data_IF_288042255200
#
_entry.id   IF_288042255200
#
_cell.length_a   1.000
_cell.length_b   1.000
_cell.length_c   1.000
_cell.angle_alpha   90.00
_cell.angle_beta   90.00
_cell.angle_gamma   90.00
#
_symmetry.space_group_name_H-M   'P 1'
#
loop_
_entity.id
_entity.type
_entity.pdbx_description
1 polymer ?
#
# COMPACT_ATOMS: atom_id res chain seq x y z
N UNK A 1 34.56 -25.11 15.63
CA UNK A 1 34.50 -25.15 17.06
C UNK A 1 35.76 -24.09 17.29
N UNK A 2 36.21 -22.98 17.83
CA UNK A 2 37.33 -22.35 17.46
C UNK A 2 37.80 -22.02 19.22
N UNK A 3 39.18 -22.16 19.51
CA UNK A 3 39.35 -22.67 21.12
C UNK A 3 40.82 -21.12 21.57
N UNK A 4 40.12 -20.74 22.31
CA UNK A 4 40.64 -19.01 22.69
C UNK A 4 42.03 -19.90 22.90
N UNK A 5 42.22 -20.90 23.77
CA UNK A 5 42.94 -21.34 24.60
C UNK A 5 43.33 -23.13 24.35
N UNK A 6 44.30 -23.27 22.91
CA UNK A 6 44.27 -24.81 22.29
C UNK A 6 45.14 -25.42 23.46
N UNK A 7 45.87 -25.05 24.34
CA UNK A 7 46.83 -25.02 25.45
C UNK A 7 45.78 -25.58 26.84
N UNK A 8 44.74 -25.43 26.71
CA UNK A 8 43.72 -25.67 28.13
C UNK A 8 43.58 -27.51 27.84
N UNK A 9 43.65 -28.18 26.57
CA UNK A 9 43.53 -29.31 26.23
C UNK A 9 45.08 -30.39 27.36
N UNK A 10 45.93 -29.82 27.57
CA UNK A 10 47.02 -29.92 28.31
C UNK A 10 46.97 -30.94 29.71
N UNK A 11 45.86 -30.34 30.16
CA UNK A 11 44.87 -30.76 31.16
C UNK A 11 44.24 -32.22 31.08
N UNK A 12 44.01 -32.67 29.60
CA UNK A 12 43.84 -34.18 29.83
C UNK A 12 45.24 -35.15 30.08
N UNK A 13 45.99 -34.73 30.13
CA UNK A 13 47.23 -35.47 30.91
C UNK A 13 47.18 -36.05 32.60
N UNK A 14 45.78 -35.40 33.06
CA UNK A 14 45.54 -36.05 34.43
C UNK A 14 44.85 -37.01 34.33
N UNK A 15 44.22 -37.33 33.14
CA UNK A 15 43.37 -39.22 32.55
C UNK A 15 44.47 -39.99 32.54
N UNK A 16 45.45 -39.99 32.22
CA UNK A 16 46.52 -41.14 32.28
C UNK A 16 47.11 -41.40 33.80
N UNK A 17 47.21 -40.02 34.55
CA UNK A 17 47.47 -40.10 35.72
C UNK A 17 46.85 -40.49 36.60
N UNK A 18 45.34 -40.42 36.20
CA UNK A 18 44.31 -41.22 37.48
C UNK A 18 43.94 -42.67 37.22
N UNK A 19 44.28 -43.23 35.97
CA UNK A 19 44.22 -44.16 34.94
C UNK A 19 45.40 -45.16 36.15
N UNK A 20 46.64 -44.75 35.97
CA UNK A 20 48.15 -45.34 36.27
C UNK A 20 47.77 -45.27 38.27
N UNK A 21 47.27 -44.58 38.61
CA UNK A 21 46.97 -44.22 40.32
C UNK A 21 45.57 -45.53 40.96
N UNK A 22 44.87 -45.56 39.68
CA UNK A 22 43.81 -46.88 39.73
C UNK A 22 44.18 -47.79 39.86
N UNK A 23 44.97 -48.37 38.85
CA UNK A 23 45.67 -49.61 38.38
C UNK A 23 46.62 -49.94 39.59
N UNK A 24 47.41 -48.57 40.22
CA UNK A 24 48.65 -49.23 41.33
C UNK A 24 48.11 -48.98 42.76
N UNK A 25 46.30 -48.68 42.77
CA UNK A 25 45.77 -49.15 44.19
C UNK A 25 45.37 -50.31 44.30
N UNK A 26 46.44 -51.49 44.64
CA UNK A 26 46.50 -52.55 45.30
C UNK A 26 45.85 -52.81 46.57
N UNK A 27 44.01 -52.91 46.57
CA UNK A 27 43.57 -53.14 48.29
C UNK A 27 43.47 -54.58 48.66
N UNK A 28 44.68 -54.87 49.07
CA UNK A 28 44.85 -55.88 49.73
C UNK A 28 43.67 -56.09 51.23
N UNK A 29 42.91 -56.97 50.91
CA UNK A 29 41.66 -56.91 52.13
C UNK A 29 41.65 -58.38 52.88
N UNK A 30 42.57 -58.04 54.03
CA UNK A 30 43.04 -59.02 54.89
C UNK A 30 41.40 -59.83 56.04
N UNK A 31 41.55 -60.81 55.59
CA UNK A 31 40.34 -61.56 55.75
C UNK A 31 41.12 -62.82 56.86
N UNK A 32 40.57 -62.81 58.01
CA UNK A 32 40.39 -63.78 58.93
C UNK A 32 39.71 -65.38 58.45
N UNK A 33 40.42 -66.43 58.48
CA UNK A 33 40.04 -67.72 58.01
C UNK A 33 40.43 -68.77 58.88
N UNK A 34 39.92 -69.31 59.07
CA UNK A 34 40.48 -70.96 60.55
C UNK A 34 41.69 -71.54 59.84
N UNK A 35 41.89 -71.50 58.42
CA UNK A 35 43.31 -72.26 57.89
C UNK A 35 43.39 -71.49 57.00
N UNK A 36 45.10 -71.59 56.85
CA UNK A 36 45.90 -70.96 55.97
C UNK A 36 46.09 -72.87 55.04
N UNK A 37 46.30 -74.06 55.39
CA UNK A 37 46.72 -74.86 54.57
C UNK A 37 45.88 -75.38 53.66
N UNK A 38 44.46 -74.64 53.26
CA UNK A 38 43.88 -75.06 51.98
C UNK A 38 43.80 -73.98 51.02
N UNK A 39 44.02 -72.61 51.58
CA UNK A 39 44.23 -71.64 50.78
C UNK A 39 45.52 -71.71 49.91
N UNK A 40 46.72 -72.14 50.67
CA UNK A 40 47.89 -72.63 50.24
C UNK A 40 47.58 -72.95 48.38
N UNK A 41 46.76 -74.23 48.70
CA UNK A 41 46.49 -75.26 47.58
C UNK A 41 45.69 -74.27 46.39
N UNK A 42 44.91 -73.60 47.23
CA UNK A 42 43.61 -73.15 46.18
C UNK A 42 44.70 -71.61 45.03
N UNK A 43 45.14 -71.00 45.65
CA UNK A 43 46.56 -69.94 44.85
C UNK A 43 46.55 -70.28 43.87
N UNK A 44 47.53 -71.61 44.06
CA UNK A 44 48.08 -72.10 43.05
C UNK A 44 47.05 -72.21 41.41
N UNK A 45 46.01 -72.06 41.61
CA UNK A 45 44.96 -72.25 40.53
C UNK A 45 44.58 -71.08 40.00
N UNK A 46 44.70 -70.40 40.65
CA UNK A 46 43.47 -68.56 40.37
C UNK A 46 44.77 -67.80 39.24
N UNK A 47 44.91 -68.39 38.42
CA UNK A 47 45.38 -67.41 37.21
C UNK A 47 44.47 -67.05 35.96
N UNK A 48 43.96 -66.27 36.36
CA UNK A 48 42.98 -65.16 35.77
C UNK A 48 42.57 -64.30 36.71
N UNK A 49 43.36 -63.16 37.06
CA UNK A 49 42.87 -61.66 37.91
C UNK A 49 42.46 -61.33 36.32
N UNK A 50 41.19 -60.87 35.88
CA UNK A 50 40.50 -60.21 34.97
C UNK A 50 40.72 -58.80 35.38
N UNK A 51 42.10 -57.75 35.25
CA UNK A 51 41.96 -56.83 35.52
C UNK A 51 40.65 -55.67 35.21
N UNK A 52 40.23 -55.96 34.37
CA UNK A 52 38.89 -55.45 33.58
C UNK A 52 37.31 -55.46 34.16
N UNK A 53 37.22 -56.31 35.01
CA UNK A 53 36.19 -56.55 35.79
C UNK A 53 35.96 -55.46 36.84
N UNK A 54 37.08 -54.69 37.39
CA UNK A 54 37.20 -53.81 38.15
C UNK A 54 36.59 -52.56 37.96
N UNK A 55 36.52 -51.79 36.64
CA UNK A 55 36.59 -50.98 36.00
C UNK A 55 34.70 -50.42 35.32
N UNK A 56 34.29 -51.74 36.12
CA UNK A 56 32.55 -51.89 35.55
C UNK A 56 32.00 -51.04 37.04
N UNK A 57 32.48 -51.09 37.98
CA UNK A 57 32.19 -51.18 39.33
C UNK A 57 32.60 -50.19 40.02
N UNK A 58 32.77 -48.90 39.56
CA UNK A 58 33.38 -47.54 40.61
C UNK A 58 33.12 -46.56 39.70
N UNK A 59 31.65 -46.00 39.90
CA UNK A 59 30.95 -44.46 39.46
C UNK A 59 32.23 -43.50 39.72
N UNK A 60 32.64 -43.00 40.84
CA UNK A 60 34.02 -42.01 41.15
C UNK A 60 35.02 -42.19 40.41
N UNK A 61 35.50 -43.29 39.97
CA UNK A 61 36.69 -43.35 38.78
C UNK A 61 36.07 -42.80 37.53
N UNK A 62 35.11 -42.70 36.91
CA UNK A 62 34.49 -42.26 35.73
C UNK A 62 34.09 -40.61 36.05
N UNK A 63 33.41 -40.37 37.30
CA UNK A 63 33.35 -39.12 37.60
C UNK A 63 34.49 -37.99 37.59
N UNK A 64 35.63 -38.66 38.19
CA UNK A 64 37.35 -38.32 38.24
C UNK A 64 37.39 -37.46 36.71
N UNK A 65 37.34 -38.83 36.03
CA UNK A 65 37.66 -38.78 34.09
C UNK A 65 36.67 -37.76 33.92
N UNK A 66 35.62 -37.50 34.38
CA UNK A 66 34.56 -36.43 33.51
C UNK A 66 34.97 -35.08 34.31
N UNK A 67 35.61 -35.28 35.14
CA UNK A 67 35.87 -34.12 35.97
C UNK A 67 36.79 -33.24 35.38
N UNK A 68 37.82 -33.97 34.91
CA UNK A 68 38.97 -33.70 34.10
C UNK A 68 38.75 -33.23 33.07
N UNK A 69 37.68 -34.13 32.03
CA UNK A 69 37.48 -33.50 30.60
C UNK A 69 36.99 -32.11 30.68
N UNK A 70 35.45 -32.16 31.76
CA UNK A 70 34.79 -30.79 32.19
C UNK A 70 36.14 -29.55 32.38
N UNK A 71 37.08 -29.78 33.04
CA UNK A 71 38.04 -29.07 33.59
C UNK A 71 38.81 -28.25 32.21
N UNK A 72 39.09 -29.32 31.17
CA UNK A 72 40.67 -29.46 30.18
C UNK A 72 39.15 -28.34 29.35
N UNK A 73 38.15 -28.81 29.18
CA UNK A 73 36.93 -27.97 28.07
C UNK A 73 36.91 -26.45 28.61
N UNK A 74 36.49 -26.43 29.73
CA UNK A 74 36.88 -25.05 30.30
C UNK A 74 38.03 -24.15 30.13
N UNK A 75 38.80 -24.98 30.62
CA UNK A 75 40.47 -24.41 29.98
C UNK A 75 40.85 -23.40 28.53
N UNK A 76 40.11 -24.92 27.92
CA UNK A 76 39.94 -24.57 26.45
C UNK A 76 39.25 -23.30 26.05
N UNK A 77 38.20 -22.99 26.76
CA UNK A 77 37.83 -21.79 26.94
C UNK A 77 36.74 -22.02 25.07
N UNK A 78 36.30 -23.08 24.67
CA UNK A 78 35.48 -22.97 23.61
C UNK A 78 34.65 -21.63 23.69
N UNK A 79 34.56 -21.49 22.38
CA UNK A 79 33.91 -20.08 21.96
C UNK A 79 33.34 -20.38 20.69
N UNK A 80 31.81 -20.74 20.70
CA UNK A 80 30.95 -20.46 19.66
C UNK A 80 30.68 -19.26 18.98
N UNK A 81 31.25 -18.65 17.90
CA UNK A 81 30.80 -17.66 16.72
C UNK A 81 29.75 -18.03 16.39
N UNK A 82 28.83 -17.53 17.55
CA UNK A 82 27.38 -17.42 16.64
C UNK A 82 27.48 -16.44 15.87
N UNK A 83 27.73 -16.26 14.61
CA UNK A 83 27.56 -15.22 13.46
C UNK A 83 26.24 -16.03 13.55
N UNK A 84 25.57 -15.19 13.90
CA UNK A 84 24.11 -14.99 13.37
C UNK A 84 24.15 -14.20 11.69
N UNK A 85 23.81 -14.50 10.63
CA UNK A 85 24.30 -14.07 9.42
C UNK A 85 23.43 -12.94 9.70
N UNK A 86 24.10 -11.52 9.34
CA UNK A 86 23.36 -10.21 9.06
C UNK A 86 22.42 -10.24 8.45
N UNK A 87 21.46 -10.46 8.07
CA UNK A 87 20.35 -11.07 6.94
C UNK A 87 20.21 -8.98 7.21
N UNK A 88 20.19 -8.25 5.81
CA UNK A 88 19.28 -7.27 5.50
C UNK A 88 18.16 -7.39 4.72
N UNK A 89 16.90 -6.58 5.00
CA UNK A 89 15.47 -6.89 4.63
C UNK A 89 15.30 -5.61 3.71
N UNK A 90 14.40 -5.79 2.71
CA UNK A 90 13.67 -4.91 1.61
C UNK A 90 11.97 -5.25 2.39
N UNK A 91 11.36 -4.58 3.40
CA UNK A 91 10.32 -4.71 3.67
C UNK A 91 9.12 -3.62 2.72
N UNK A 92 8.31 -4.87 2.33
CA UNK A 92 7.62 -4.03 1.23
C UNK A 92 5.69 -4.23 2.13
N UNK A 93 5.35 -2.81 2.15
CA UNK A 93 4.20 -2.84 2.21
C UNK A 93 3.08 -2.64 1.97
N UNK A 94 2.01 -3.42 1.39
CA UNK A 94 0.84 -2.96 0.58
C UNK A 94 -0.54 -2.78 1.32
N UNK A 95 -0.37 -1.23 0.74
CA UNK A 95 -1.31 -0.06 1.00
C UNK A 95 -2.29 0.43 0.43
N UNK A 96 -2.92 -0.81 -0.62
CA UNK A 96 -3.50 -0.67 -1.37
C UNK A 96 -5.48 -0.51 -0.48
N UNK A 97 -6.47 0.05 -1.19
CA UNK A 97 -7.77 0.17 -0.78
C UNK A 97 -8.03 -1.77 0.04
N UNK A 98 -7.89 -2.90 -0.54
CA UNK A 98 -8.63 -3.65 0.03
C UNK A 98 -7.74 -4.61 1.29
N UNK A 99 -6.65 -3.78 1.68
CA UNK A 99 -5.85 -4.04 2.98
C UNK A 99 -6.35 -3.17 3.81
N UNK A 100 -7.49 -2.43 3.80
CA UNK A 100 -8.87 -1.48 4.90
C UNK A 100 -9.60 -2.51 5.25
N UNK A 101 -9.82 -3.55 4.69
CA UNK A 101 -10.71 -5.04 5.05
C UNK A 101 -10.24 -4.88 6.80
N UNK A 102 -11.60 -5.29 7.09
CA UNK A 102 -11.68 -6.10 8.58
C UNK A 102 -11.65 -7.56 8.62
N UNK A 103 -11.51 -8.56 7.95
CA UNK A 103 -11.13 -9.50 8.20
C UNK A 103 -10.26 -10.50 9.47
N UNK A 104 -9.30 -8.98 9.49
CA UNK A 104 -7.90 -9.40 10.42
C UNK A 104 -8.24 -8.00 11.56
N UNK A 105 -8.14 -8.40 12.56
CA UNK A 105 -8.12 -7.53 13.36
C UNK A 105 -6.91 -6.33 13.95
N UNK A 106 -7.24 -4.89 13.67
CA UNK A 106 -8.03 -4.57 13.47
C UNK A 106 -8.48 -4.21 12.13
N UNK A 107 -7.62 -4.24 10.84
CA UNK A 107 -7.61 -4.01 9.60
C UNK A 107 -6.26 -5.19 9.40
N UNK A 108 -6.62 -5.57 7.85
CA UNK A 108 -5.42 -6.26 7.16
C UNK A 108 -4.10 -5.88 7.16
N UNK A 109 -4.25 -3.97 6.83
CA UNK A 109 -3.40 -3.22 6.91
C UNK A 109 -2.41 -3.02 8.58
N UNK A 110 -3.50 -3.00 9.41
CA UNK A 110 -2.58 -2.49 10.80
C UNK A 110 -2.14 -4.40 11.39
N UNK A 111 -3.12 -5.50 11.14
CA UNK A 111 -2.24 -6.58 10.97
C UNK A 111 -0.41 -6.72 10.25
N UNK A 112 -1.04 -6.39 9.29
CA UNK A 112 0.37 -6.52 8.29
C UNK A 112 1.60 -5.71 8.97
N UNK A 113 1.49 -3.77 9.68
CA UNK A 113 1.66 -3.55 10.32
C UNK A 113 2.43 -4.19 11.52
N UNK A 114 1.80 -4.75 12.44
CA UNK A 114 2.38 -5.74 13.93
C UNK A 114 3.33 -7.00 13.44
N UNK A 115 2.72 -7.53 12.70
CA UNK A 115 3.99 -8.61 11.90
C UNK A 115 5.33 -7.75 11.44
N UNK A 116 5.04 -6.81 10.22
CA UNK A 116 6.53 -6.04 10.60
C UNK A 116 7.00 -5.57 11.49
N UNK A 117 6.29 -4.85 12.63
CA UNK A 117 7.13 -4.65 13.60
C UNK A 117 7.50 -5.46 14.35
N UNK A 118 6.79 -6.96 14.65
CA UNK A 118 7.64 -8.04 15.60
C UNK A 118 8.61 -8.87 14.98
N UNK A 119 8.70 -8.50 13.22
CA UNK A 119 10.31 -8.51 12.86
C UNK A 119 11.14 -7.63 12.96
N UNK A 120 11.23 -6.43 12.84
CA UNK A 120 11.88 -5.02 13.08
C UNK A 120 12.40 -5.65 14.88
N UNK A 121 11.71 -5.94 15.85
CA UNK A 121 12.25 -6.27 16.72
C UNK A 121 13.01 -7.02 17.05
N UNK A 122 12.78 -8.02 16.34
CA UNK A 122 13.45 -9.84 16.20
C UNK A 122 14.80 -9.36 15.68
N UNK A 123 15.02 -8.55 14.55
CA UNK A 123 16.60 -8.34 13.65
C UNK A 123 17.67 -7.44 14.65
N UNK A 124 19.01 -8.30 14.30
CA UNK A 124 19.93 -7.70 15.07
C UNK A 124 20.46 -6.13 14.54
N UNK A 125 20.71 -5.12 15.73
CA UNK A 125 20.88 -3.70 15.29
C UNK A 125 22.03 -3.77 14.36
N UNK A 126 22.88 -4.24 13.91
CA UNK A 126 23.67 -4.01 12.56
C UNK A 126 22.99 -4.19 11.63
N UNK A 127 21.84 -4.44 11.49
CA UNK A 127 20.98 -5.19 10.19
C UNK A 127 19.87 -3.74 9.91
N UNK A 128 20.37 -3.83 8.36
CA UNK A 128 19.62 -2.73 7.62
C UNK A 128 18.49 -3.11 6.93
N UNK A 129 17.65 -2.14 7.59
CA UNK A 129 16.18 -2.31 6.94
C UNK A 129 15.54 -1.00 5.55
N UNK A 130 15.25 -1.68 4.97
CA UNK A 130 14.67 -0.74 3.92
C UNK A 130 13.31 -0.74 3.91
N UNK A 131 12.10 -0.04 4.47
CA UNK A 131 10.72 0.06 4.32
C UNK A 131 10.10 0.87 2.61
N UNK A 132 9.60 0.28 1.98
CA UNK A 132 9.04 0.46 0.89
C UNK A 132 7.64 0.22 0.94
N UNK A 133 6.61 1.50 0.63
CA UNK A 133 5.25 1.16 0.98
C UNK A 133 4.47 1.20 -0.63
N UNK A 134 3.57 0.10 -0.79
CA UNK A 134 3.39 -0.42 -2.58
C UNK A 134 1.34 0.27 -2.39
N UNK A 135 1.33 1.04 -3.45
CA UNK A 135 0.33 1.40 -3.51
C UNK A 135 0.01 2.12 -4.66
N UNK A 136 -0.89 3.03 -5.41
CA UNK A 136 -1.21 3.62 -6.57
C UNK A 136 -0.04 4.24 -7.22
N UNK A 137 0.42 5.13 -6.34
CA UNK A 137 1.70 5.45 -6.58
C UNK A 137 3.24 5.16 -5.29
N UNK A 138 3.71 4.10 -5.54
CA UNK A 138 4.85 3.63 -4.24
C UNK A 138 5.65 4.29 -4.33
N UNK A 139 6.63 4.77 -2.90
CA UNK A 139 7.58 5.32 -2.75
C UNK A 139 8.23 4.59 -1.48
N UNK A 140 9.65 4.88 -1.22
CA UNK A 140 10.62 4.39 0.00
C UNK A 140 10.23 4.89 1.00
N UNK A 141 9.81 4.30 2.04
CA UNK A 141 9.38 5.43 3.30
C UNK A 141 10.67 5.43 4.42
N UNK A 142 11.74 4.23 4.44
CA UNK A 142 12.65 4.35 4.77
C UNK A 142 14.07 3.69 3.67
N UNK A 143 15.29 4.72 3.78
CA UNK A 143 16.32 3.96 2.97
C UNK A 143 17.22 2.91 3.84
N UNK A 144 17.73 2.09 3.80
CA UNK A 144 18.85 1.56 4.20
C UNK A 144 18.98 1.50 5.75
N UNK A 145 18.26 1.61 6.95
CA UNK A 145 18.16 2.46 8.19
C UNK A 145 18.76 1.33 8.68
N UNK A 146 19.80 1.46 9.84
CA UNK A 146 20.08 0.24 10.76
C UNK A 146 18.95 1.08 12.03
N UNK A 147 18.44 2.29 12.19
CA UNK A 147 18.02 2.80 13.43
C UNK A 147 16.56 1.85 13.64
N UNK A 148 16.52 1.17 14.62
CA UNK A 148 15.10 0.29 14.73
C UNK A 148 13.88 1.19 14.95
N UNK A 149 14.26 2.35 15.50
CA UNK A 149 13.14 2.95 16.10
C UNK A 149 12.74 4.06 15.03
N UNK A 150 14.02 4.52 13.72
CA UNK A 150 13.41 5.38 12.66
C UNK A 150 12.39 4.30 11.75
N UNK A 151 12.66 3.25 11.38
CA UNK A 151 11.65 2.40 11.11
C UNK A 151 10.41 2.12 11.60
N UNK A 152 10.19 2.13 12.85
CA UNK A 152 9.00 1.66 13.21
C UNK A 152 8.27 2.96 13.47
N UNK A 153 9.17 4.30 13.36
CA UNK A 153 8.03 5.43 13.45
C UNK A 153 7.35 5.40 11.98
N UNK A 154 8.66 5.29 10.93
CA UNK A 154 7.94 5.54 9.28
C UNK A 154 6.72 4.30 9.39
N UNK A 155 7.06 3.20 9.75
CA UNK A 155 6.00 2.09 9.57
C UNK A 155 4.77 2.56 10.21
N UNK A 156 4.73 3.23 11.30
CA UNK A 156 3.52 3.39 12.13
C UNK A 156 2.87 4.51 11.27
N UNK A 157 3.48 5.75 10.45
CA UNK A 157 3.38 7.01 10.28
C UNK A 157 2.44 6.49 8.69
N UNK A 158 2.44 4.99 8.36
CA UNK A 158 1.37 4.44 7.38
C UNK A 158 0.19 4.65 7.64
N UNK A 159 -0.53 5.11 5.83
CA UNK A 159 -2.05 4.20 6.27
C UNK A 159 -2.23 3.86 4.87
N UNK A 160 -3.22 3.24 5.01
CA UNK A 160 -3.85 2.21 3.90
C UNK A 160 -4.57 3.46 3.39
N UNK A 161 -4.31 3.30 1.30
CA UNK A 161 -4.79 4.48 0.32
C UNK A 161 -6.40 3.63 -0.20
N UNK A 162 -7.23 4.49 -0.76
CA UNK A 162 -7.93 4.33 -1.50
C UNK A 162 -8.34 3.57 -2.80
N UNK A 163 -7.07 3.58 -3.48
CA UNK A 163 -6.44 3.26 -4.60
C UNK A 163 -5.76 1.54 -5.06
N UNK A 164 -5.53 1.41 -6.02
CA UNK A 164 -4.78 0.10 -5.98
C UNK A 164 -3.70 0.11 -5.66
N UNK A 165 -3.06 -1.57 -5.83
CA UNK A 165 -1.10 -1.27 -5.83
C UNK A 165 -0.76 -1.69 -6.74
N UNK A 166 -0.06 -0.52 -7.38
CA UNK A 166 1.21 -0.58 -8.82
C UNK A 166 2.47 -1.24 -8.60
N UNK A 167 2.27 -3.38 -8.66
CA UNK A 167 3.32 -3.40 -8.61
C UNK A 167 4.39 -3.11 -9.49
N UNK A 168 3.98 -2.80 -11.26
CA UNK A 168 4.74 -2.79 -12.09
C UNK A 168 5.23 -1.37 -11.66
N UNK A 169 5.18 -0.10 -11.50
CA UNK A 169 5.98 0.95 -10.53
C UNK A 169 6.83 0.17 -9.54
N UNK A 170 6.44 -0.37 -8.86
CA UNK A 170 6.83 -0.90 -7.54
C UNK A 170 8.54 -1.78 -7.71
N UNK A 171 8.00 -2.19 -8.83
CA UNK A 171 9.39 -3.43 -8.73
C UNK A 171 10.60 -2.95 -9.10
N UNK A 172 10.79 -1.89 -10.22
CA UNK A 172 12.26 -1.80 -10.12
C UNK A 172 13.22 -0.74 -9.16
N UNK A 173 11.95 -0.25 -8.09
CA UNK A 173 12.36 0.19 -6.79
C UNK A 173 13.04 -0.71 -5.72
N UNK A 174 12.11 -1.98 -5.31
CA UNK A 174 12.29 -3.09 -4.78
C UNK A 174 13.72 -3.36 -5.03
N UNK A 175 13.93 -3.75 -6.46
CA UNK A 175 15.29 -4.34 -6.80
C UNK A 175 16.41 -3.64 -6.73
N UNK A 176 15.87 -2.50 -7.08
CA UNK A 176 17.27 -1.56 -6.70
C UNK A 176 17.57 -1.37 -5.35
N UNK A 177 16.99 -1.22 -4.21
CA UNK A 177 16.79 -1.26 -2.78
C UNK A 177 17.43 -2.96 -2.22
N UNK A 178 17.08 -3.94 -2.55
CA UNK A 178 17.36 -5.10 -2.83
C UNK A 178 19.24 -5.21 -2.89
N UNK A 179 19.26 -4.69 -4.43
CA UNK A 179 20.98 -4.37 -4.71
C UNK A 179 21.55 -3.40 -3.94
N UNK A 180 21.34 -2.27 -3.03
CA UNK A 180 22.05 -1.83 -2.51
C UNK A 180 22.61 -2.57 -0.94
N UNK A 181 21.17 -2.78 -0.66
CA UNK A 181 21.39 -3.39 1.02
C UNK A 181 22.33 -5.04 0.75
N UNK A 182 21.81 -5.49 -0.02
CA UNK A 182 22.29 -7.43 -0.31
C UNK A 182 20.84 -7.89 0.57
N UNK A 183 19.54 -7.69 0.53
CA UNK A 183 18.80 -8.14 1.14
C UNK A 183 18.02 -9.19 0.67
N UNK A 184 17.19 -9.69 2.15
CA UNK A 184 15.57 -10.57 1.50
C UNK A 184 14.63 -9.23 1.16
N UNK A 185 13.86 -10.06 0.13
CA UNK A 185 12.84 -8.78 0.55
C UNK A 185 11.47 -10.00 0.70
N UNK A 186 10.59 -9.18 1.79
CA UNK A 186 9.51 -9.62 2.44
C UNK A 186 8.17 -8.68 1.82
N UNK A 187 7.69 -9.24 1.30
CA UNK A 187 5.87 -8.01 0.74
C UNK A 187 5.27 -8.52 1.47
N UNK A 188 4.50 -7.93 2.02
CA UNK A 188 3.11 -8.27 3.17
C UNK A 188 1.78 -7.47 2.54
N UNK A 189 1.04 -8.34 1.86
CA UNK A 189 0.04 -8.21 0.84
C UNK A 189 -1.14 -9.62 0.71
N UNK A 190 -2.05 -9.14 0.16
CA UNK A 190 -3.53 -9.52 0.53
C UNK A 190 -4.01 -10.50 -1.26
N UNK A 191 -3.05 -9.64 -2.48
CA UNK A 191 -3.03 -10.30 -3.26
C UNK A 191 -1.65 -10.91 -3.74
N UNK A 192 -1.48 -12.11 -4.47
CA UNK A 192 -0.34 -12.67 -5.39
C UNK A 192 0.46 -11.86 -6.47
N UNK A 193 1.32 -11.41 -5.99
CA UNK A 193 2.16 -10.87 -7.55
C UNK A 193 2.95 -11.91 -7.65
N UNK A 194 3.00 -11.92 -8.95
CA UNK A 194 4.29 -12.55 -9.81
C UNK A 194 5.69 -12.04 -9.80
N UNK A 195 6.55 -12.95 -9.37
CA UNK A 195 7.64 -12.63 -8.51
C UNK A 195 9.13 -13.27 -9.43
N UNK A 196 8.61 -13.64 -10.81
CA UNK A 196 9.61 -14.01 -12.26
C UNK A 196 10.60 -13.62 -11.85
N UNK A 197 11.14 -12.71 -11.77
CA UNK A 197 12.33 -12.07 -11.86
C UNK A 197 12.95 -11.51 -10.40
N UNK A 198 12.52 -11.84 -9.33
CA UNK A 198 12.42 -11.15 -8.03
C UNK A 198 12.30 -12.14 -6.82
N UNK A 199 13.53 -12.79 -6.26
CA UNK A 199 13.65 -13.48 -4.86
C UNK A 199 12.79 -13.03 -3.84
N UNK A 200 11.53 -13.02 -3.58
CA UNK A 200 10.70 -12.44 -2.61
C UNK A 200 10.24 -13.56 -1.69
N UNK A 201 9.80 -13.12 -0.34
CA UNK A 201 8.99 -13.92 0.14
C UNK A 201 7.62 -13.29 0.15
N UNK A 202 6.31 -14.01 0.02
CA UNK A 202 4.94 -13.10 0.65
C UNK A 202 4.45 -13.27 1.31
N UNK A 203 4.22 -12.84 2.27
CA UNK A 203 3.14 -12.95 3.26
C UNK A 203 1.48 -12.54 3.47
N UNK A 204 0.91 -13.39 2.92
CA UNK A 204 -0.51 -13.08 2.34
C UNK A 204 -1.30 -12.62 4.03
N UNK A 205 -2.10 -11.82 4.18
CA UNK A 205 -2.90 -11.06 5.18
C UNK A 205 -4.26 -10.91 4.23
N UNK A 206 -5.33 -11.94 5.59
CA UNK A 206 -6.78 -11.37 5.40
C UNK A 206 -6.65 -12.93 5.40
N UNK A 207 -7.78 -13.12 5.69
CA UNK A 207 -8.89 -14.70 6.17
C UNK A 207 -10.12 -14.82 5.08
N UNK A 208 -10.75 -13.24 4.54
CA UNK A 208 -11.19 -13.68 3.59
C UNK A 208 -13.01 -12.73 3.75
N UNK A 209 -13.24 -12.54 3.25
CA UNK A 209 -14.72 -12.56 3.25
C UNK A 209 -14.97 -12.39 2.30
N UNK A 210 -16.69 -11.87 2.19
CA UNK A 210 -17.49 -11.59 1.17
C UNK A 210 -17.83 -10.25 1.22
N UNK A 211 -17.46 -9.73 0.29
CA UNK A 211 -17.43 -8.02 -0.08
C UNK A 211 -18.70 -7.91 -1.15
N UNK A 212 -19.36 -6.88 -0.93
CA UNK A 212 -19.90 -6.56 -2.25
C UNK A 212 -19.70 -4.78 -2.10
N UNK A 213 -19.45 -4.56 -3.47
CA UNK A 213 -19.05 -2.78 -3.77
C UNK A 213 -19.93 -2.07 -4.33
N UNK A 214 -20.36 -0.91 -4.49
CA UNK A 214 -21.00 0.08 -5.60
C UNK A 214 -19.45 0.19 -6.60
N UNK A 215 -19.84 -0.12 -7.81
CA UNK A 215 -18.84 0.05 -8.64
C UNK A 215 -18.50 1.06 -10.23
N UNK A 216 -20.08 1.47 -9.45
CA UNK A 216 -20.41 2.41 -10.47
C UNK A 216 -21.29 3.49 -10.13
N UNK A 217 -21.28 4.97 -9.62
CA UNK A 217 -22.53 5.37 -9.47
C UNK A 217 -22.50 6.97 -10.84
N UNK A 218 -23.50 6.85 -11.41
CA UNK A 218 -23.23 8.10 -12.88
C UNK A 218 -24.96 8.55 -12.77
N UNK A 219 -24.69 9.72 -13.15
CA UNK A 219 -26.39 10.02 -13.42
C UNK A 219 -26.57 10.50 -15.29
N UNK A 220 -27.54 10.68 -15.61
CA UNK A 220 -28.03 11.16 -16.90
C UNK A 220 -29.30 11.98 -16.70
N UNK A 221 -29.31 13.52 -17.07
CA UNK A 221 -30.41 14.19 -17.40
C UNK A 221 -31.12 13.92 -18.59
N UNK A 222 -32.51 13.47 -18.27
CA UNK A 222 -33.39 13.94 -19.65
C UNK A 222 -34.47 14.70 -19.32
N UNK A 223 -35.35 15.43 -20.41
CA UNK A 223 -36.33 16.16 -20.24
C UNK A 223 -37.16 15.78 -19.12
N UNK A 224 -37.65 14.56 -18.93
CA UNK A 224 -38.63 14.32 -17.99
C UNK A 224 -38.03 14.05 -16.42
N UNK A 225 -36.52 13.96 -16.09
CA UNK A 225 -36.04 14.21 -14.71
C UNK A 225 -34.58 13.63 -15.18
N UNK A 226 -33.89 13.24 -14.07
CA UNK A 226 -32.75 12.93 -13.74
C UNK A 226 -32.84 11.43 -13.15
N UNK A 227 -32.05 10.90 -14.10
CA UNK A 227 -31.89 9.09 -13.82
C UNK A 227 -30.52 8.86 -13.34
N UNK A 228 -29.98 7.64 -12.27
CA UNK A 228 -29.41 7.81 -11.76
C UNK A 228 -28.61 6.14 -12.01
N UNK A 229 -27.67 5.60 -12.20
CA UNK A 229 -27.45 4.10 -12.39
C UNK A 229 -26.17 4.04 -11.35
N UNK A 230 -26.82 3.40 -10.30
CA UNK A 230 -25.87 2.76 -9.57
C UNK A 230 -25.52 1.17 -10.18
N UNK A 231 -24.13 0.65 -9.89
CA UNK A 231 -24.15 -0.67 -9.84
C UNK A 231 -23.04 -1.17 -8.76
N UNK A 232 -23.90 -2.53 -8.56
CA UNK A 232 -23.02 -3.05 -7.26
C UNK A 232 -22.85 -4.81 -7.69
N UNK A 233 -21.75 -4.87 -7.48
CA UNK A 233 -20.93 -5.80 -7.77
C UNK A 233 -20.62 -6.70 -6.07
N UNK A 234 -20.73 -7.93 -6.43
CA UNK A 234 -20.41 -8.75 -5.30
C UNK A 234 -19.24 -9.25 -5.40
N UNK A 235 -17.91 -9.49 -4.84
CA UNK A 235 -16.95 -9.89 -5.16
C UNK A 235 -16.90 -11.44 -4.29
N UNK A 236 -17.78 -11.66 -3.19
CA UNK A 236 -17.58 -12.72 -2.65
C UNK A 236 -17.96 -14.24 -2.92
N UNK A 237 -17.88 -15.06 -2.42
CA UNK A 237 -18.42 -16.60 -2.49
C UNK A 237 -19.94 -16.89 -2.43
N UNK A 238 -20.49 -15.84 -1.72
CA UNK A 238 -21.65 -16.47 -1.62
C UNK A 238 -22.48 -15.13 -1.92
N UNK A 239 -24.15 -15.72 -2.16
CA UNK A 239 -25.34 -14.76 -2.37
C UNK A 239 -25.65 -13.34 -1.21
N UNK A 240 -25.27 -12.19 -1.78
CA UNK A 240 -25.39 -11.42 -0.70
C UNK A 240 -26.81 -10.27 -1.17
N UNK A 241 -27.56 -10.42 0.18
CA UNK A 241 -28.34 -9.21 -0.05
C UNK A 241 -28.28 -7.97 1.02
N UNK A 242 -28.21 -6.79 0.21
CA UNK A 242 -27.52 -5.72 0.36
C UNK A 242 -29.33 -4.40 0.02
N UNK A 243 -29.21 -3.74 0.56
CA UNK A 243 -30.07 -2.09 0.66
C UNK A 243 -29.06 -1.10 -0.08
N UNK A 244 -29.15 -0.49 -0.90
CA UNK A 244 -29.03 0.13 -1.65
C UNK A 244 -29.44 1.80 -1.52
N UNK A 245 -29.43 2.73 -0.79
CA UNK A 245 -29.52 4.51 -0.76
C UNK A 245 -29.32 4.83 -1.14
N UNK A 246 -30.01 5.62 -2.24
CA UNK A 246 -29.52 7.02 -3.05
C UNK A 246 -29.88 8.28 -1.76
N UNK A 247 -29.08 9.42 -1.66
CA UNK A 247 -28.78 10.49 -1.31
C UNK A 247 -28.87 11.41 -2.15
N UNK A 248 -29.33 12.88 -2.80
CA UNK A 248 -28.85 13.89 -3.07
C UNK A 248 -29.25 15.26 -2.09
N UNK A 249 -27.64 15.91 -1.74
CA UNK A 249 -27.19 16.95 -0.72
C UNK A 249 -27.99 16.21 0.52
N UNK A 250 -27.48 15.03 0.96
CA UNK A 250 -27.74 14.22 2.57
C UNK A 250 -29.41 13.90 2.34
N UNK A 251 -30.17 14.12 1.14
CA UNK A 251 -31.39 13.89 1.60
C UNK A 251 -31.71 12.51 1.14
N UNK A 252 -32.33 11.25 1.23
CA UNK A 252 -32.69 10.07 0.85
C UNK A 252 -33.91 10.64 -0.03
N UNK A 253 -33.71 10.20 -1.21
CA UNK A 253 -34.31 10.17 -2.51
C UNK A 253 -34.51 8.87 -3.13
N UNK A 254 -34.65 7.51 -2.74
CA UNK A 254 -34.81 6.46 -2.86
C UNK A 254 -33.98 5.29 -2.56
N UNK A 255 -34.56 4.30 -2.02
CA UNK A 255 -34.36 2.40 -1.57
C UNK A 255 -34.38 1.71 -2.02
N UNK A 256 -33.46 0.76 -2.63
CA UNK A 256 -33.68 -0.37 -2.90
C UNK A 256 -33.34 -1.75 -2.82
N UNK A 257 -34.10 -2.57 -2.36
CA UNK A 257 -33.31 -3.94 -2.00
C UNK A 257 -33.03 -4.89 -2.95
N UNK A 258 -31.91 -4.99 -2.97
CA UNK A 258 -30.70 -6.11 -3.85
C UNK A 258 -30.34 -7.62 -3.29
N UNK A 259 -29.99 -8.89 -4.50
CA UNK A 259 -29.39 -9.87 -4.69
C UNK A 259 -28.71 -9.99 -5.02
N UNK A 260 -27.71 -9.91 -4.64
CA UNK A 260 -26.43 -9.99 -5.87
C UNK A 260 -26.26 -11.91 -5.67
N UNK A 261 -25.78 -12.51 -6.32
CA UNK A 261 -25.24 -13.59 -6.53
C UNK A 261 -23.91 -13.34 -6.50
N UNK A 262 -23.19 -14.74 -5.99
CA UNK A 262 -21.43 -14.55 -6.73
C UNK A 262 -20.26 -14.42 -7.97
N UNK A 263 -20.02 -13.33 -7.47
CA UNK A 263 -19.32 -12.76 -9.01
C UNK A 263 -19.99 -11.91 -9.78
N UNK A 264 -21.22 -11.61 -9.62
CA UNK A 264 -22.27 -11.49 -10.39
C UNK A 264 -22.22 -9.41 -10.37
N UNK A 265 -22.63 -8.85 -10.88
CA UNK A 265 -22.79 -7.76 -11.17
C UNK A 265 -24.80 -6.76 -11.22
N UNK A 266 -25.17 -6.07 -10.39
CA UNK A 266 -26.78 -5.61 -10.39
C UNK A 266 -26.59 -4.36 -10.65
N UNK A 267 -27.02 -4.23 -12.05
CA UNK A 267 -27.78 -2.87 -12.18
C UNK A 267 -28.74 -2.19 -11.30
N UNK A 268 -28.76 -0.91 -11.13
CA UNK A 268 -30.45 -0.30 -10.17
C UNK A 268 -30.43 0.70 -11.06
N UNK A 269 -31.78 1.36 -11.38
CA UNK A 269 -31.60 2.67 -11.81
C UNK A 269 -32.68 3.32 -11.33
N UNK A 270 -32.14 4.71 -10.67
CA UNK A 270 -33.23 5.27 -9.43
C UNK A 270 -33.88 6.70 -10.44
N UNK A 271 -35.10 7.04 -10.30
CA UNK A 271 -35.59 8.03 -11.31
C UNK A 271 -36.69 9.10 -10.44
N UNK A 272 -36.82 10.05 -10.56
CA UNK A 272 -37.69 10.91 -9.98
C UNK A 272 -36.31 11.64 -8.98
N UNK A 273 -35.50 12.07 -9.25
CA UNK A 273 -34.59 12.69 -8.18
C UNK A 273 -34.62 14.33 -8.57
N UNK A 274 -34.68 14.99 -6.97
CA UNK A 274 -34.68 16.25 -7.50
C UNK A 274 -33.57 17.11 -8.10
N UNK A 275 -34.17 17.73 -8.84
CA UNK A 275 -32.95 18.29 -9.73
C UNK A 275 -32.49 19.66 -8.93
N UNK A 276 -32.82 19.91 -7.86
CA UNK A 276 -32.28 21.21 -7.36
C UNK A 276 -30.41 20.98 -6.40
N UNK A 277 -30.47 19.94 -5.94
CA UNK A 277 -29.72 19.09 -5.59
C UNK A 277 -28.05 18.80 -6.19
N UNK A 278 -27.20 19.08 -5.88
CA UNK A 278 -25.68 18.93 -6.73
C UNK A 278 -24.61 17.53 -6.71
N UNK A 279 -24.92 17.04 -5.39
CA UNK A 279 -23.92 16.02 -5.46
C UNK A 279 -24.96 14.47 -4.63
N UNK A 280 -24.74 13.69 -5.17
CA UNK A 280 -25.18 12.31 -5.31
C UNK A 280 -24.54 11.45 -4.56
N UNK A 281 -25.14 10.67 -3.70
CA UNK A 281 -24.80 9.56 -2.44
C UNK A 281 -24.88 8.02 -2.72
N UNK A 282 -24.63 7.63 -3.18
CA UNK A 282 -25.16 5.96 -2.78
C UNK A 282 -24.50 5.19 -2.05
N UNK A 283 -25.21 4.44 -1.02
CA UNK A 283 -24.56 3.72 0.28
C UNK A 283 -25.19 2.84 0.03
N UNK A 284 -24.40 1.30 0.24
CA UNK A 284 -24.76 0.25 0.82
C UNK A 284 -24.84 -0.39 2.10
N UNK A 285 -26.59 -1.10 2.33
CA UNK A 285 -26.27 -2.12 3.75
C UNK A 285 -26.60 -2.94 3.70
N UNK A 286 -26.20 -4.25 4.78
CA UNK A 286 -25.52 -3.57 5.76
C UNK A 286 -24.49 -3.67 5.56
N UNK A 287 -22.72 -3.38 6.38
CA UNK A 287 -21.37 -3.06 6.12
C UNK A 287 -21.11 -4.39 6.37
N UNK A 288 -19.68 -4.81 5.20
CA UNK A 288 -19.32 -6.17 5.31
C UNK A 288 -17.88 -6.11 5.41
N UNK A 289 -16.73 -6.41 5.21
CA UNK A 289 -15.55 -6.76 5.10
C UNK A 289 -14.59 -5.86 4.75
N UNK A 290 -15.64 -5.25 4.14
CA UNK A 290 -14.35 -3.56 3.49
C UNK A 290 -15.68 -2.66 3.36
N UNK A 291 -15.44 -1.36 3.97
CA UNK A 291 -16.28 -0.05 4.15
C UNK A 291 -16.02 0.58 3.08
N UNK A 292 -14.84 0.45 2.76
CA UNK A 292 -14.44 1.65 1.65
C UNK A 292 -15.14 1.67 0.44
N UNK A 293 -15.63 0.76 -0.11
CA UNK A 293 -16.42 0.39 -1.24
C UNK A 293 -17.73 0.31 -0.87
N UNK A 294 -18.22 0.67 0.31
CA UNK A 294 -19.99 0.58 0.35
C UNK A 294 -20.57 1.88 -0.20
N UNK A 295 -20.00 2.92 -0.48
CA UNK A 295 -20.48 4.55 -0.66
C UNK A 295 -19.48 4.60 -2.11
N UNK A 296 -20.06 5.03 -2.61
CA UNK A 296 -19.93 5.89 -3.97
C UNK A 296 -20.86 7.60 -4.16
N UNK A 297 -20.03 8.13 -5.16
CA UNK A 297 -19.85 9.95 -5.24
C UNK A 297 -20.52 10.26 -6.77
N UNK A 298 -21.39 11.12 -7.07
CA UNK A 298 -21.08 11.78 -8.38
C UNK A 298 -22.13 13.49 -7.54
N UNK A 299 -21.62 14.10 -9.14
CA UNK A 299 -21.79 15.18 -8.60
C UNK A 299 -22.41 15.71 -10.12
N UNK A 300 -23.89 15.76 -10.14
CA UNK A 300 -24.64 16.80 -10.31
C UNK A 300 -24.39 17.91 -11.24
N UNK A 301 -23.92 17.96 -12.41
CA UNK A 301 -23.26 19.19 -13.16
C UNK A 301 -24.55 20.04 -14.04
N UNK A 302 -25.32 20.47 -12.91
CA UNK A 302 -26.18 21.37 -13.84
C UNK A 302 -25.53 22.37 -14.74
N UNK A 303 -25.85 22.44 -15.89
CA UNK A 303 -25.43 23.34 -17.18
C UNK A 303 -26.17 24.64 -16.60
N UNK A 304 -25.83 25.25 -15.70
CA UNK A 304 -26.51 26.21 -15.53
C UNK A 304 -26.56 27.33 -16.78
N UNK A 305 -27.10 27.28 -17.82
CA UNK A 305 -27.03 28.23 -18.82
C UNK A 305 -26.50 29.30 -18.75
N UNK A 306 -25.38 29.64 -19.41
CA UNK A 306 -24.85 31.50 -19.21
C UNK A 306 -25.44 32.07 -20.12
N UNK A 307 -26.70 33.09 -18.78
CA UNK A 307 -27.09 34.50 -19.84
C UNK A 307 -26.29 35.16 -20.21
N UNK A 308 -26.26 35.19 -21.98
CA UNK A 308 -25.58 35.88 -22.47
C UNK A 308 -26.51 37.20 -23.28
N UNK A 309 -25.98 38.90 -22.96
CA UNK A 309 -26.87 39.55 -23.75
C UNK A 309 -26.63 39.94 -25.10
N UNK A 310 -26.78 40.09 -26.29
CA UNK A 310 -26.58 40.48 -27.65
C UNK A 310 -27.80 41.37 -27.95
N UNK A 311 -26.56 42.57 -27.61
CA UNK A 311 -27.06 44.11 -28.11
C UNK A 311 -26.46 44.34 -29.71
N UNK A 312 -27.41 44.09 -30.46
CA UNK A 312 -27.16 44.39 -31.78
C UNK A 312 -28.93 45.14 -32.82
N UNK A 313 -28.03 46.13 -33.75
CA UNK A 313 -29.70 46.29 -34.64
C UNK A 313 -30.00 45.12 -35.28
N UNK A 314 -29.40 43.80 -35.87
CA UNK A 314 -29.93 42.64 -36.62
C UNK A 314 -29.13 42.22 -36.64
N UNK A 315 -28.09 41.05 -36.53
CA UNK A 315 -27.42 40.46 -36.60
C UNK A 315 -27.68 38.83 -36.86
N UNK A 316 -28.49 38.66 -37.52
CA UNK A 316 -29.12 37.30 -37.59
C UNK A 316 -28.29 36.26 -37.39
N UNK A 317 -27.27 36.47 -38.13
CA UNK A 317 -25.75 35.23 -37.98
C UNK A 317 -25.23 35.14 -36.74
N UNK A 318 -25.09 36.44 -36.06
CA UNK A 318 -24.74 35.90 -34.68
C UNK A 318 -25.41 35.42 -33.54
N UNK A 319 -26.85 35.88 -33.72
CA UNK A 319 -28.00 35.05 -33.03
C UNK A 319 -27.99 33.64 -33.48
N UNK A 320 -27.81 33.32 -34.72
CA UNK A 320 -27.78 31.70 -35.04
C UNK A 320 -26.61 31.02 -34.43
N UNK A 321 -25.14 31.89 -34.38
CA UNK A 321 -24.23 31.18 -34.15
C UNK A 321 -24.64 30.94 -32.44
N UNK A 322 -24.77 31.84 -31.53
CA UNK A 322 -25.17 31.64 -30.09
C UNK A 322 -25.90 30.53 -29.96
N UNK A 323 -27.14 30.16 -30.40
CA UNK A 323 -28.29 29.80 -30.49
C UNK A 323 -27.97 27.67 -30.93
N UNK A 324 -26.52 28.02 -31.14
CA UNK A 324 -25.95 26.45 -31.04
C UNK A 324 -25.35 26.30 -30.34
N UNK A 325 -25.14 26.82 -29.19
CA UNK A 325 -24.32 26.63 -28.07
C UNK A 325 -25.74 26.10 -26.73
N UNK A 326 -25.16 24.69 -26.86
CA UNK A 326 -26.43 24.09 -25.86
C UNK A 326 -26.57 25.08 -24.45
N UNK A 327 -25.31 25.14 -24.07
CA UNK A 327 -24.70 26.22 -22.66
C UNK A 327 -25.34 27.77 -22.54
N UNK A 328 -25.92 28.13 -23.66
CA UNK A 328 -26.31 29.47 -23.59
C UNK A 328 -27.49 29.69 -23.56
N UNK A 329 -27.91 31.01 -23.02
CA UNK A 329 -29.35 31.43 -22.74
C UNK A 329 -29.18 32.92 -23.01
N UNK A 330 -29.60 32.87 -24.60
CA UNK A 330 -29.44 34.35 -25.43
C UNK A 330 -30.73 35.16 -24.99
N UNK A 331 -30.49 36.23 -24.40
CA UNK A 331 -31.47 37.70 -24.44
C UNK A 331 -30.80 38.55 -25.61
N UNK A 332 -31.41 39.77 -26.29
CA UNK A 332 -31.66 40.83 -26.88
C UNK A 332 -31.66 41.90 -26.74
N UNK A 333 -30.87 42.98 -27.13
CA UNK A 333 -32.13 44.39 -26.72
C UNK A 333 -31.20 45.17 -27.76
N UNK A 334 -31.91 46.23 -28.48
CA UNK A 334 -31.22 46.99 -29.26
C UNK A 334 -30.19 48.04 -28.68
N UNK A 335 -29.74 48.34 -29.87
CA UNK A 335 -28.49 49.64 -29.08
C UNK A 335 -28.99 50.67 -28.57
N UNK A 336 -30.65 51.47 -28.89
CA UNK A 336 -30.92 52.28 -28.01
C UNK A 336 -31.39 51.85 -26.41
N UNK A 337 -31.57 50.65 -26.50
CA UNK A 337 -31.85 50.32 -25.08
C UNK A 337 -31.02 49.81 -23.95
N UNK A 338 -30.08 50.65 -23.70
CA UNK A 338 -28.68 50.17 -23.13
C UNK A 338 -28.71 50.47 -21.52
N UNK A 339 -29.99 50.96 -20.96
CA UNK A 339 -30.34 51.63 -19.64
C UNK A 339 -29.63 50.59 -18.49
N UNK A 340 -29.87 49.67 -18.47
CA UNK A 340 -30.11 48.24 -17.66
C UNK A 340 -29.01 47.03 -17.98
N UNK A 341 -27.79 47.17 -18.00
CA UNK A 341 -26.78 46.24 -18.68
C UNK A 341 -26.37 45.15 -17.05
N UNK A 342 -26.91 44.24 -16.80
CA UNK A 342 -26.56 43.72 -15.31
C UNK A 342 -27.47 42.13 -15.09
N UNK A 343 -26.75 41.53 -15.08
CA UNK A 343 -26.54 39.99 -14.77
C UNK A 343 -26.71 39.20 -15.78
N UNK A 344 -25.76 39.70 -16.88
CA UNK A 344 -25.48 38.52 -17.54
C UNK A 344 -24.16 38.34 -17.34
N UNK A 345 -23.59 36.55 -17.99
CA UNK A 345 -22.13 36.28 -17.55
C UNK A 345 -21.54 36.87 -18.80
N UNK A 346 -22.12 37.35 -19.88
CA UNK A 346 -21.45 37.53 -21.60
C UNK A 346 -22.57 38.47 -22.15
N UNK A 347 -21.58 39.66 -22.18
CA UNK A 347 -22.42 40.70 -23.07
C UNK A 347 -21.70 40.91 -24.17
N UNK A 348 -22.29 40.80 -25.54
CA UNK A 348 -21.87 41.11 -27.05
C UNK A 348 -22.53 42.31 -27.26
N UNK A 349 -21.58 43.10 -27.54
CA UNK A 349 -21.91 44.82 -28.17
C UNK A 349 -21.30 44.51 -29.79
N UNK A 350 -22.23 44.47 -30.48
CA UNK A 350 -22.31 44.48 -32.27
C UNK A 350 -22.27 45.79 -32.67
N UNK A 351 -21.42 46.54 -33.27
CA UNK A 351 -21.54 47.65 -34.25
C UNK A 351 -21.84 48.83 -33.30
N UNK A 352 -21.77 48.69 -32.16
CA UNK A 352 -22.30 49.62 -30.99
C UNK A 352 -21.15 49.72 -29.60
N UNK A 353 -20.51 50.94 -28.73
CA UNK A 353 -20.38 51.45 -27.46
C UNK A 353 -21.00 51.83 -26.30
N UNK A 354 -21.31 51.10 -25.12
CA UNK A 354 -22.45 52.14 -23.70
C UNK A 354 -21.26 52.79 -23.66
N UNK A 355 -22.43 53.54 -23.12
CA UNK A 355 -21.83 54.78 -22.61
C UNK A 355 -21.51 54.17 -21.00
N UNK A 356 -21.83 53.61 -20.42
CA UNK A 356 -21.28 53.08 -19.06
C UNK A 356 -21.21 51.26 -19.57
N UNK A 357 -20.04 50.98 -18.90
CA UNK A 357 -19.87 49.23 -19.25
C UNK A 357 -20.41 48.95 -17.95
N UNK A 358 -21.29 47.38 -18.32
CA UNK A 358 -21.32 46.62 -17.23
C UNK A 358 -20.38 46.51 -16.33
N UNK A 359 -21.02 46.58 -14.57
CA UNK A 359 -19.61 46.18 -13.63
C UNK A 359 -19.58 44.63 -13.05
N UNK A 360 -20.58 43.83 -14.28
CA UNK A 360 -20.57 42.25 -14.06
C UNK A 360 -19.81 41.74 -15.47
N UNK A 361 -19.87 40.21 -14.99
CA UNK A 361 -19.65 39.46 -16.92
C UNK A 361 -18.51 39.92 -17.41
N UNK A 362 -18.32 39.29 -18.47
CA UNK A 362 -17.63 39.24 -19.86
C UNK A 362 -17.90 40.31 -20.92
N UNK A 363 -16.59 41.09 -21.23
CA UNK A 363 -17.80 41.78 -22.70
C UNK A 363 -16.53 41.31 -23.88
N UNK A 364 -17.65 41.10 -25.03
CA UNK A 364 -17.09 40.89 -26.75
C UNK A 364 -17.46 41.93 -27.30
N UNK A 365 -16.80 42.78 -27.92
CA UNK A 365 -16.97 43.73 -29.28
C UNK A 365 -16.98 43.34 -30.34
N UNK A 366 -18.03 43.60 -31.01
CA UNK A 366 -18.16 42.76 -32.79
C UNK A 366 -17.91 44.49 -33.37
N UNK A 367 -17.40 44.44 -34.49
CA UNK A 367 -17.75 46.03 -35.19
C UNK A 367 -17.45 47.20 -34.39
N UNK A 368 -16.49 47.38 -33.31
CA UNK A 368 -16.47 48.60 -32.71
C UNK A 368 -16.52 50.00 -33.34
N UNK A 369 -17.18 50.99 -32.87
CA UNK A 369 -17.51 52.23 -33.45
C UNK A 369 -16.09 53.35 -33.33
N UNK A 370 -15.83 53.61 -34.39
CA UNK A 370 -14.87 54.97 -34.11
C UNK A 370 -14.47 55.57 -32.99
N UNK A 371 -15.88 56.18 -32.82
CA UNK A 371 -16.04 56.66 -31.17
C UNK A 371 -16.35 55.82 -30.16
N UNK A 372 -14.89 54.84 -29.71
CA UNK A 372 -15.38 54.49 -28.26
C UNK A 372 -14.00 55.11 -27.55
N UNK A 373 -13.98 54.83 -26.17
CA UNK A 373 -13.15 54.70 -25.22
C UNK A 373 -12.06 54.10 -24.90
N UNK A 374 -12.13 53.06 -25.44
CA UNK A 374 -11.27 51.92 -25.33
C UNK A 374 -9.91 51.86 -25.94
N UNK A 375 -10.32 52.02 -26.95
CA UNK A 375 -9.00 51.77 -28.07
C UNK A 375 -9.26 53.05 -29.53
N UNK A 376 -8.29 53.31 -29.93
CA UNK A 376 -8.21 54.35 -30.89
C UNK A 376 -7.56 53.41 -32.80
N UNK A 377 -8.88 53.30 -33.04
CA UNK A 377 -8.44 53.27 -34.55
C UNK A 377 -8.89 53.53 -35.43
N UNK A 378 -7.95 52.94 -35.96
CA UNK A 378 -7.18 53.58 -37.31
C UNK A 378 -8.18 53.44 -38.61
N UNK A 379 -8.03 53.56 -39.30
CA UNK A 379 -8.69 53.91 -40.55
C UNK A 379 -9.13 52.26 -41.32
N UNK A 380 -10.07 51.95 -41.72
CA UNK A 380 -9.85 50.81 -42.72
C UNK A 380 -9.27 50.01 -43.38
N UNK A 381 -8.78 49.21 -42.85
CA UNK A 381 -7.40 48.49 -44.21
C UNK A 381 -8.86 47.38 -44.99
N UNK A 382 -8.99 47.97 -45.88
CA UNK A 382 -9.49 47.19 -47.08
C UNK A 382 -8.76 45.53 -47.36
N UNK A 383 -9.20 45.03 -47.33
CA UNK A 383 -8.67 43.07 -46.90
C UNK A 383 -8.83 42.68 -48.14
N UNK A 384 -9.47 43.49 -48.97
CA UNK A 384 -10.01 42.82 -50.56
C UNK A 384 -8.68 42.77 -51.25
N UNK A 385 -7.65 43.50 -51.51
CA UNK A 385 -7.10 43.72 -52.14
C UNK A 385 -5.44 43.16 -51.99
N UNK A 386 -5.46 42.43 -50.33
CA UNK A 386 -4.36 41.65 -50.01
C UNK A 386 -4.24 40.36 -50.02
N UNK A 387 -5.76 39.54 -50.29
CA UNK A 387 -5.52 38.25 -50.71
C UNK A 387 -4.98 37.90 -51.77
N UNK A 388 -4.94 38.50 -52.89
CA UNK A 388 -4.79 37.83 -54.25
C UNK A 388 -2.85 37.87 -54.44
N UNK A 389 -2.12 38.54 -53.58
CA UNK A 389 -0.62 39.10 -53.87
C UNK A 389 0.27 38.63 -52.72
N UNK A 390 -0.30 37.47 -51.94
CA UNK A 390 0.42 37.41 -50.73
C UNK A 390 0.57 35.63 -50.97
N UNK A 391 0.66 34.77 -51.47
CA UNK A 391 0.60 33.08 -51.60
C UNK A 391 1.87 33.02 -53.22
N UNK A 392 2.85 34.12 -53.15
CA UNK A 392 3.62 33.67 -54.14
C UNK A 392 4.55 34.55 -53.88
N UNK A 393 5.83 34.24 -52.49
CA UNK A 393 6.71 35.11 -52.47
C UNK A 393 7.60 34.58 -51.03
N UNK A 394 8.70 34.16 -50.77
CA UNK A 394 8.96 34.00 -49.08
C UNK A 394 8.71 32.92 -48.53
N UNK A 395 8.82 31.47 -48.52
CA UNK A 395 9.72 30.71 -47.69
C UNK A 395 11.16 30.84 -48.23
N UNK A 396 11.63 31.91 -47.08
CA UNK A 396 13.14 31.31 -46.43
C UNK A 396 14.33 32.24 -45.38
N UNK A 397 13.60 31.78 -44.33
CA UNK A 397 14.50 31.21 -43.12
C UNK A 397 13.79 30.56 -42.21
#
# INVERSE_FOLDING_TARGET
MNFLNPWGFLALVGIPIIIVMYLLKQKYQEKQISSLFLWKKAIAVTQAHEPWQKWKKNLLFFLQILGVILIATALASPYGIWNKEITNYVLVLDASMSMQAKDESPTRFEYAKEQMNELIQSVPPQTKVTLICLGENPYIAVNASNQKQEVKRALQSQKAGNGGADWKKALPMIEMAQKEIQGQVILYTDHPYDMETLDAKQVFVGKGGDNCAITTLSHMIEDDGIYVLCRVKNFGKTEQKKTVTLFCDDVVQDVMDITVKPNEEQDIIFSGIDSQGKRLRAELSPEDVLQADDIAFDTLNHKEKRKVLLVTEGNVFLEKVLLLFSDIELYKTSTQHMDSLEGYSLYIFDGVFPKKLPEDGYFFFMDLPKENTLMELKDEMDTVQKATAKSQEEFSF
#
